data_IF_616469001552
#
_entry.id   IF_616469001552
#
_cell.length_a   1.000
_cell.length_b   1.000
_cell.length_c   1.000
_cell.angle_alpha   90.00
_cell.angle_beta   90.00
_cell.angle_gamma   90.00
#
_symmetry.space_group_name_H-M   'P 1'
#
loop_
_entity.id
_entity.type
_entity.pdbx_description
1 polymer ?
#
# COMPACT_ATOMS: atom_id res chain seq x y z
N UNK A 1 8.48 -4.65 7.97
CA UNK A 1 6.82 -4.52 7.85
C UNK A 1 6.13 -5.08 7.19
N UNK A 2 4.97 -5.15 7.47
CA UNK A 2 3.99 -6.34 6.98
C UNK A 2 2.51 -5.52 6.93
N UNK A 3 1.62 -5.49 5.72
CA UNK A 3 0.22 -4.94 5.67
C UNK A 3 -0.36 -5.95 6.65
N UNK A 4 -1.32 -5.47 7.27
CA UNK A 4 -2.61 -6.66 7.97
C UNK A 4 -3.34 -7.19 7.24
N UNK A 5 -3.73 -8.38 7.09
CA UNK A 5 -4.85 -9.17 6.28
C UNK A 5 -6.22 -8.85 6.18
N UNK A 6 -6.29 -8.07 7.44
CA UNK A 6 -7.96 -7.94 7.50
C UNK A 6 -7.94 -6.63 6.40
N UNK A 7 -7.04 -6.32 5.70
CA UNK A 7 -7.12 -4.95 4.92
C UNK A 7 -6.92 -5.64 3.36
N UNK A 8 -7.88 -5.91 1.97
CA UNK A 8 -8.23 -6.36 0.84
C UNK A 8 -8.16 -5.49 -0.17
N UNK A 9 -7.40 -5.16 -1.10
CA UNK A 9 -7.20 -4.65 -2.15
C UNK A 9 -8.56 -5.05 -3.38
N UNK A 10 -9.45 -4.15 -3.94
CA UNK A 10 -10.68 -4.69 -4.41
C UNK A 10 -9.86 -3.22 -6.15
N UNK A 11 -10.08 -3.67 -7.17
CA UNK A 11 -10.46 -3.26 -8.42
C UNK A 11 -11.69 -2.84 -8.78
N UNK A 12 -12.09 -1.79 -9.20
CA UNK A 12 -13.41 -1.60 -9.81
C UNK A 12 -12.95 -0.75 -11.13
N UNK A 13 -12.92 -0.98 -12.12
CA UNK A 13 -12.35 -0.31 -13.22
C UNK A 13 -11.26 0.68 -13.05
N UNK A 14 -11.26 1.79 -12.76
CA UNK A 14 -10.18 2.92 -12.61
C UNK A 14 -10.06 2.86 -11.02
N UNK A 15 -10.90 2.40 -10.34
CA UNK A 15 -11.33 2.97 -8.85
C UNK A 15 -10.47 1.56 -8.37
N UNK A 16 -9.62 2.02 -7.40
CA UNK A 16 -8.36 1.08 -6.50
C UNK A 16 -9.12 1.38 -5.55
N UNK A 17 -9.49 0.45 -4.24
CA UNK A 17 -10.35 0.45 -3.02
C UNK A 17 -9.61 -0.87 -2.42
N UNK A 18 -8.78 0.30 -0.79
CA UNK A 18 -8.82 -0.84 0.04
C UNK A 18 -10.61 -1.43 1.12
N UNK A 19 -10.66 -2.51 1.42
CA UNK A 19 -11.35 -2.75 2.28
C UNK A 19 -11.32 -3.66 3.21
N UNK A 20 -11.69 -3.36 4.54
CA UNK A 20 -11.34 -3.79 5.94
C UNK A 20 -12.30 -4.86 5.69
N UNK A 21 -11.73 -6.13 6.13
CA UNK A 21 -12.99 -7.18 6.14
C UNK A 21 -13.17 -7.67 7.44
N UNK A 22 -12.30 -7.59 8.54
CA UNK A 22 -12.67 -8.27 9.91
C UNK A 22 -13.90 -7.84 10.82
N UNK A 23 -13.98 -8.88 11.46
CA UNK A 23 -15.29 -9.00 12.43
C UNK A 23 -16.04 -8.16 13.14
N UNK A 24 -15.42 -6.89 13.39
CA UNK A 24 -16.07 -5.78 13.20
C UNK A 24 -16.64 -4.97 12.44
N UNK A 25 -17.98 -5.55 12.05
CA UNK A 25 -18.89 -5.23 11.36
C UNK A 25 -18.99 -3.83 12.04
N UNK A 26 -18.73 -2.39 10.90
CA UNK A 26 -19.45 -0.92 10.82
C UNK A 26 -18.54 0.09 9.72
N UNK A 27 -17.20 -0.22 9.67
CA UNK A 27 -16.50 0.71 9.09
C UNK A 27 -15.68 0.14 7.46
N UNK A 28 -16.52 0.18 6.71
CA UNK A 28 -15.58 -0.38 5.63
C UNK A 28 -15.34 1.03 5.05
N UNK A 29 -13.63 1.07 5.63
CA UNK A 29 -13.03 2.72 5.11
C UNK A 29 -12.40 2.07 3.76
N UNK A 30 -13.24 2.45 2.98
CA UNK A 30 -13.00 3.04 1.15
C UNK A 30 -11.80 3.56 1.45
N UNK A 31 -10.54 3.20 0.80
CA UNK A 31 -9.58 4.20 0.73
C UNK A 31 -8.86 4.24 -0.70
N UNK A 32 -9.70 5.23 -1.40
CA UNK A 32 -8.90 5.11 -2.94
C UNK A 32 -7.48 5.48 -3.00
N UNK A 33 -6.83 4.55 -3.71
CA UNK A 33 -5.67 4.88 -3.80
C UNK A 33 -5.19 5.06 -5.36
N UNK A 34 -3.89 5.71 -5.42
CA UNK A 34 -3.98 6.21 -6.88
C UNK A 34 -3.13 4.78 -7.48
N UNK A 35 -2.78 4.77 -8.77
CA UNK A 35 -2.26 3.58 -9.00
C UNK A 35 -0.73 2.99 -8.70
N UNK A 36 0.35 3.88 -8.46
CA UNK A 36 1.30 3.92 -8.03
C UNK A 36 1.35 3.28 -6.44
N UNK A 37 0.50 3.54 -5.59
CA UNK A 37 0.14 2.75 -3.99
C UNK A 37 -0.60 2.04 -4.33
N UNK A 38 -1.74 1.27 -5.73
CA UNK A 38 -2.33 0.10 -5.35
C UNK A 38 -1.41 -0.85 -5.78
N UNK A 39 0.00 -0.09 -6.47
CA UNK A 39 0.74 -1.36 -7.43
C UNK A 39 1.66 -1.62 -5.77
N UNK A 40 2.26 -0.98 -5.51
CA UNK A 40 2.89 -0.84 -4.18
C UNK A 40 2.13 -2.09 -3.31
N UNK A 41 0.94 -0.94 -2.89
CA UNK A 41 0.18 -2.69 -1.66
C UNK A 41 0.04 -4.00 -2.41
N UNK A 42 -0.09 -4.16 -3.61
CA UNK A 42 -0.13 -5.49 -4.32
C UNK A 42 1.48 -6.40 -4.05
N UNK A 43 2.12 -5.35 -4.37
CA UNK A 43 3.91 -5.75 -4.32
C UNK A 43 3.92 -6.52 -2.82
N UNK A 44 3.13 -5.41 -1.72
CA UNK A 44 3.76 -5.59 -0.31
C UNK A 44 2.35 -6.85 0.21
N UNK A 45 1.14 -7.05 -0.72
CA UNK A 45 0.55 -7.97 0.27
C UNK A 45 1.23 -9.58 0.36
N UNK A 46 1.05 -9.88 1.18
CA UNK A 46 1.16 -11.46 1.52
C UNK A 46 2.25 -11.80 2.32
N UNK A 47 3.31 -10.78 1.79
CA UNK A 47 4.86 -10.74 2.64
C UNK A 47 5.43 -9.87 3.12
N UNK A 48 6.27 -9.84 4.42
CA UNK A 48 7.15 -8.89 4.72
C UNK A 48 7.45 -7.91 3.94
N UNK A 49 8.07 -6.62 3.68
CA UNK A 49 8.46 -5.56 2.92
C UNK A 49 9.59 -4.44 3.67
N UNK A 50 10.27 -3.76 2.86
CA UNK A 50 10.59 -2.56 3.31
C UNK A 50 11.08 -1.28 2.53
N UNK A 51 11.35 -0.39 3.14
CA UNK A 51 10.98 1.16 2.13
C UNK A 51 11.82 1.12 1.29
N UNK A 52 13.38 0.42 1.18
CA UNK A 52 13.95 0.71 0.15
C UNK A 52 13.22 -0.68 -0.96
N UNK A 53 12.93 -1.85 0.02
CA UNK A 53 12.43 -3.01 -1.13
C UNK A 53 11.38 -2.19 -1.91
N UNK A 54 10.28 -0.98 -1.12
CA UNK A 54 9.06 -0.69 -2.20
C UNK A 54 10.12 0.43 -3.15
N UNK A 55 10.81 1.11 -3.19
CA UNK A 55 11.49 1.77 -3.65
C UNK A 55 12.40 1.20 -4.82
N UNK A 56 13.01 0.28 -4.53
CA UNK A 56 13.77 -0.47 -6.40
C UNK A 56 12.37 -0.84 -6.81
N UNK A 57 10.76 -1.40 -6.30
CA UNK A 57 10.03 -1.70 -6.97
C UNK A 57 9.22 -0.51 -8.16
N UNK A 58 9.62 0.16 -7.53
CA UNK A 58 9.13 1.92 -8.24
C UNK A 58 10.14 1.84 -9.62
N UNK A 59 11.42 2.14 -8.90
CA UNK A 59 12.28 2.76 -10.11
C UNK A 59 11.94 1.00 -11.28
N UNK A 60 12.00 0.03 -10.85
CA UNK A 60 11.47 -1.27 -11.85
C UNK A 60 10.26 -0.95 -12.39
N UNK A 61 9.34 -0.61 -12.58
CA UNK A 61 7.77 -0.44 -12.79
C UNK A 61 7.96 0.85 -13.54
N UNK A 62 8.34 2.07 -13.42
CA UNK A 62 8.01 3.64 -13.64
C UNK A 62 9.16 4.31 -14.06
N UNK A 63 10.09 3.53 -13.94
CA UNK A 63 11.92 4.09 -14.58
C UNK A 63 12.03 5.37 -13.69
N UNK A 64 11.71 5.51 -12.37
CA UNK A 64 12.00 6.92 -11.65
C UNK A 64 13.25 6.55 -10.90
N UNK A 65 13.89 8.20 -10.66
CA UNK A 65 14.61 8.33 -9.91
C UNK A 65 15.40 7.23 -8.47
N UNK A 66 16.17 6.85 -8.37
CA UNK A 66 15.03 6.25 -6.57
C UNK A 66 15.32 7.31 -5.40
N UNK A 67 15.86 8.09 -5.39
CA UNK A 67 16.06 9.07 -4.73
C UNK A 67 14.04 9.54 -4.74
N UNK A 68 14.03 9.93 -5.41
CA UNK A 68 12.30 10.25 -5.84
C UNK A 68 11.39 9.13 -5.39
N UNK A 69 11.78 7.71 -6.08
CA UNK A 69 11.19 6.85 -5.42
C UNK A 69 11.30 5.94 -3.83
N UNK A 70 12.09 6.46 -3.68
CA UNK A 70 12.29 6.39 -1.63
C UNK A 70 11.23 7.31 -0.98
N UNK A 71 11.81 8.68 -1.59
CA UNK A 71 10.98 9.70 -1.04
C UNK A 71 9.27 9.45 -0.99
N UNK A 72 9.10 8.80 -2.44
CA UNK A 72 7.55 8.62 -2.30
C UNK A 72 7.04 7.40 -1.46
N UNK A 73 7.42 6.39 -1.28
CA UNK A 73 7.80 5.29 -0.52
C UNK A 73 7.36 5.45 1.18
N UNK A 74 8.44 6.29 1.59
CA UNK A 74 8.35 6.69 2.70
C UNK A 74 7.39 7.43 3.31
N UNK A 75 6.53 8.54 2.16
CA UNK A 75 5.81 9.44 2.54
C UNK A 75 3.97 8.31 2.73
N UNK A 76 4.53 7.79 2.01
CA UNK A 76 3.64 6.33 1.85
C UNK A 76 3.21 5.34 2.61
N UNK A 77 4.16 5.02 3.50
CA UNK A 77 4.50 4.22 4.55
C UNK A 77 4.30 4.82 5.59
N UNK A 78 4.59 6.15 5.84
CA UNK A 78 3.79 7.52 7.17
C UNK A 78 2.55 7.09 6.61
N UNK A 79 1.46 7.39 5.69
CA UNK A 79 -0.12 7.45 5.42
C UNK A 79 -0.46 5.84 5.91
N UNK A 80 0.31 4.65 5.61
CA UNK A 80 -0.09 3.59 6.05
C UNK A 80 -0.41 3.43 7.72
N UNK A 81 1.29 3.81 8.38
CA UNK A 81 1.02 3.50 9.63
C UNK A 81 0.06 5.11 10.12
N UNK A 82 -0.30 5.93 9.90
CA UNK A 82 -1.01 6.76 10.53
C UNK A 82 -2.49 6.53 10.41
N UNK A 83 -2.82 5.47 9.40
CA UNK A 83 -4.49 4.84 9.09
C UNK A 83 -4.08 3.32 9.97
N UNK A 84 -3.19 2.78 10.73
CA UNK A 84 -3.20 1.45 11.41
C UNK A 84 -3.44 0.53 10.30
N UNK A 85 -3.06 0.70 8.96
CA UNK A 85 -2.50 -0.38 8.01
C UNK A 85 -1.58 -1.35 8.10
N UNK A 86 -0.79 -1.33 9.11
CA UNK A 86 0.42 -1.86 9.19
C UNK A 86 0.14 -2.54 10.22
N UNK A 87 0.68 -4.24 10.01
CA UNK A 87 0.98 -4.69 11.13
C UNK A 87 1.71 -4.48 12.01
N UNK A 88 1.52 -4.63 13.22
CA UNK A 88 2.40 -4.29 14.48
C UNK A 88 3.53 -5.85 14.70
#
# INVERSE_FOLDING_TARGET
MRLKKEYVLREMGETRILINEGEQIRLTRVLPLNETAAFLWKVAEGKEFTEEWLADQLVREYDVAYETALADVRELVQDWKARHLLAE
#
